data_IF_654634759925
#
_entry.id   IF_654634759925
#
_cell.length_a   1.000
_cell.length_b   1.000
_cell.length_c   1.000
_cell.angle_alpha   90.00
_cell.angle_beta   90.00
_cell.angle_gamma   90.00
#
_symmetry.space_group_name_H-M   'P 1'
#
loop_
_entity.id
_entity.type
_entity.pdbx_description
1 polymer ?
#
# COMPACT_ATOMS: atom_id res chain seq x y z
N UNK A 1 -39.79 -2.67 53.94
CA UNK A 1 -41.69 -2.69 54.19
C UNK A 1 -42.13 -2.49 52.99
N UNK A 2 -42.99 -3.85 52.55
CA UNK A 2 -43.69 -4.41 51.72
C UNK A 2 -43.42 -3.85 50.07
N UNK A 3 -43.68 -4.50 49.24
CA UNK A 3 -44.58 -5.61 49.09
C UNK A 3 -45.93 -5.43 48.95
N UNK A 4 -46.78 -5.57 48.15
CA UNK A 4 -47.93 -6.04 47.77
C UNK A 4 -48.22 -5.38 46.41
N UNK A 5 -48.45 -6.57 44.93
CA UNK A 5 -49.52 -6.78 45.07
C UNK A 5 -51.32 -6.65 44.61
N UNK A 6 -50.96 -6.84 43.36
CA UNK A 6 -52.62 -6.90 42.43
C UNK A 6 -52.63 -7.93 41.62
N UNK A 7 -52.68 -9.39 41.84
CA UNK A 7 -53.92 -9.77 41.30
C UNK A 7 -54.42 -10.25 40.00
N UNK A 8 -53.92 -11.25 39.40
CA UNK A 8 -54.85 -12.17 38.93
C UNK A 8 -56.15 -12.15 38.75
N UNK A 9 -56.03 -12.80 37.34
CA UNK A 9 -57.54 -13.55 36.86
C UNK A 9 -57.88 -14.99 35.89
N UNK A 10 -58.08 -16.19 36.90
CA UNK A 10 -57.82 -17.39 36.16
C UNK A 10 -59.07 -17.60 35.63
N UNK A 11 -59.05 -19.27 34.58
CA UNK A 11 -59.94 -19.94 34.44
C UNK A 11 -60.33 -19.90 32.19
N UNK A 12 -59.95 -21.21 32.08
CA UNK A 12 -60.32 -22.09 31.77
C UNK A 12 -59.89 -22.77 30.54
N UNK A 13 -59.41 -24.58 30.71
CA UNK A 13 -59.41 -25.11 29.47
C UNK A 13 -60.92 -25.85 29.34
N UNK A 14 -60.67 -27.33 28.76
CA UNK A 14 -60.10 -28.03 27.54
C UNK A 14 -60.45 -28.55 26.17
N UNK A 15 -60.06 -29.27 25.59
CA UNK A 15 -60.21 -30.08 24.44
C UNK A 15 -60.53 -30.21 22.97
N UNK A 16 -59.76 -30.50 22.06
CA UNK A 16 -59.99 -31.38 21.01
C UNK A 16 -59.29 -31.68 19.63
N UNK A 17 -59.36 -32.82 19.71
CA UNK A 17 -58.05 -33.34 18.45
C UNK A 17 -58.23 -33.44 17.06
N UNK A 18 -57.52 -33.33 16.17
CA UNK A 18 -57.40 -33.78 15.17
C UNK A 18 -56.49 -33.16 14.31
N UNK A 19 -55.66 -34.73 14.53
CA UNK A 19 -54.67 -35.08 13.44
C UNK A 19 -54.64 -34.33 11.94
N UNK A 20 -53.38 -33.88 11.69
CA UNK A 20 -52.99 -34.09 10.35
C UNK A 20 -51.04 -33.88 10.33
N UNK A 21 -50.68 -34.87 9.77
CA UNK A 21 -49.02 -35.02 9.63
C UNK A 21 -48.74 -34.00 8.18
N UNK A 22 -48.02 -32.55 8.09
CA UNK A 22 -47.07 -33.28 7.07
C UNK A 22 -45.49 -32.40 7.60
N UNK A 23 -44.60 -32.28 6.79
CA UNK A 23 -42.93 -32.14 6.35
C UNK A 23 -42.42 -30.90 7.56
N UNK A 24 -41.72 -32.07 8.27
CA UNK A 24 -40.20 -31.14 8.61
C UNK A 24 -39.76 -30.27 7.30
N UNK A 25 -39.57 -29.17 8.12
CA UNK A 25 -38.53 -28.37 7.63
C UNK A 25 -38.38 -27.39 9.39
N UNK A 26 -37.18 -27.05 9.58
CA UNK A 26 -36.21 -26.40 11.00
C UNK A 26 -36.47 -24.63 10.45
N UNK A 27 -37.12 -24.13 10.21
CA UNK A 27 -36.78 -22.89 9.98
C UNK A 27 -35.74 -22.23 11.03
N UNK A 28 -34.27 -22.35 10.76
CA UNK A 28 -32.98 -22.52 11.53
C UNK A 28 -33.23 -21.06 11.72
N UNK A 29 -33.91 -19.95 12.71
CA UNK A 29 -33.58 -19.50 13.49
C UNK A 29 -31.89 -18.86 13.53
N UNK A 30 -31.92 -18.04 13.47
CA UNK A 30 -30.71 -16.83 14.23
C UNK A 30 -28.99 -17.19 13.45
N UNK A 31 -28.39 -17.35 12.63
CA UNK A 31 -27.16 -17.20 12.52
C UNK A 31 -27.18 -16.64 11.94
N UNK A 32 -27.39 -14.62 12.00
CA UNK A 32 -27.05 -13.64 11.00
C UNK A 32 -25.38 -13.75 11.35
N UNK A 33 -24.50 -14.23 10.73
CA UNK A 33 -23.12 -14.40 11.30
C UNK A 33 -22.92 -12.34 10.60
N UNK A 34 -23.11 -11.78 11.51
CA UNK A 34 -22.26 -10.48 11.51
C UNK A 34 -21.24 -11.37 10.66
N UNK A 35 -20.78 -10.46 9.88
CA UNK A 35 -19.61 -10.19 9.01
C UNK A 35 -19.09 -9.31 9.84
N UNK A 36 -18.17 -9.51 10.84
CA UNK A 36 -17.63 -8.86 11.63
C UNK A 36 -16.04 -8.59 10.51
N UNK A 37 -16.94 -7.17 10.15
CA UNK A 37 -16.16 -6.47 9.66
C UNK A 37 -14.21 -6.29 10.16
N UNK A 38 -13.94 -7.34 9.53
CA UNK A 38 -12.22 -7.02 9.84
C UNK A 38 -11.72 -5.67 8.55
N UNK A 39 -11.71 -4.74 10.07
CA UNK A 39 -11.26 -3.61 9.90
C UNK A 39 -9.63 -3.91 9.44
N UNK A 40 -9.61 -4.14 8.34
CA UNK A 40 -8.21 -4.15 7.38
C UNK A 40 -7.56 -2.79 7.62
N UNK A 41 -6.66 -2.39 8.89
CA UNK A 41 -6.27 -1.10 8.88
C UNK A 41 -4.95 -1.51 7.96
N UNK A 42 -5.33 -0.28 6.77
CA UNK A 42 -4.26 0.01 5.67
C UNK A 42 -3.33 1.12 6.25
N UNK A 43 -2.31 0.46 7.49
CA UNK A 43 -1.36 0.97 7.63
C UNK A 43 -0.22 1.44 6.01
N UNK A 44 0.15 3.08 6.21
CA UNK A 44 0.51 2.77 4.80
C UNK A 44 2.18 2.28 4.25
N UNK A 45 2.50 1.92 3.62
CA UNK A 45 4.08 1.63 3.28
C UNK A 45 5.02 2.60 3.86
N UNK A 46 4.72 3.89 3.56
CA UNK A 46 5.62 5.19 4.06
C UNK A 46 5.87 5.05 5.51
N UNK A 47 4.92 5.02 6.35
CA UNK A 47 4.79 4.98 7.38
C UNK A 47 5.17 3.49 8.43
N UNK A 48 5.68 2.85 7.86
CA UNK A 48 5.99 1.19 8.24
C UNK A 48 8.01 1.46 8.23
N UNK A 49 8.38 1.82 6.80
CA UNK A 49 9.59 2.21 6.43
C UNK A 49 10.48 3.00 7.16
N UNK A 50 9.70 4.55 6.75
CA UNK A 50 10.58 5.51 7.12
C UNK A 50 10.73 5.75 8.74
N UNK A 51 9.83 5.39 9.61
CA UNK A 51 10.29 5.62 11.33
C UNK A 51 11.81 4.66 11.73
N UNK A 52 11.37 3.40 11.36
CA UNK A 52 12.72 2.64 12.07
C UNK A 52 14.04 3.23 11.20
N UNK A 53 13.60 3.31 9.66
CA UNK A 53 15.25 4.00 9.30
C UNK A 53 15.41 5.54 9.85
N UNK A 54 14.62 6.33 10.19
CA UNK A 54 14.84 7.61 10.83
C UNK A 54 15.36 7.51 12.17
N UNK A 55 14.79 6.24 12.97
CA UNK A 55 15.04 5.77 14.29
C UNK A 55 16.61 5.82 14.24
N UNK A 56 16.87 4.43 13.72
CA UNK A 56 18.44 4.32 12.88
C UNK A 56 19.49 5.55 12.90
N UNK A 57 19.18 6.14 11.88
CA UNK A 57 19.77 7.37 11.79
C UNK A 57 20.36 8.55 12.91
N UNK A 58 18.85 8.63 13.67
CA UNK A 58 18.57 9.67 14.48
C UNK A 58 19.81 8.56 15.79
N UNK A 59 19.49 7.32 15.99
CA UNK A 59 20.46 6.58 17.20
C UNK A 59 22.08 6.82 16.52
N UNK A 60 22.11 6.75 15.68
CA UNK A 60 24.00 7.04 15.41
C UNK A 60 24.34 8.35 15.18
N UNK A 61 23.77 9.20 15.38
CA UNK A 61 23.51 10.90 15.23
C UNK A 61 23.73 10.74 16.80
N UNK A 62 23.11 10.12 17.41
CA UNK A 62 22.73 10.66 18.78
C UNK A 62 24.25 9.91 19.46
N UNK A 63 24.14 8.69 19.43
CA UNK A 63 25.70 8.12 19.82
C UNK A 63 26.56 8.41 19.80
N UNK A 64 27.29 9.08 18.80
CA UNK A 64 28.44 10.08 18.34
C UNK A 64 27.75 11.15 18.88
N UNK A 65 26.95 11.78 19.20
CA UNK A 65 27.33 13.41 19.91
C UNK A 65 27.28 13.29 21.27
N UNK A 66 26.68 12.49 21.93
CA UNK A 66 26.15 12.04 23.55
C UNK A 66 27.97 11.54 23.82
N UNK A 67 28.59 10.74 23.10
CA UNK A 67 29.36 9.59 23.44
C UNK A 67 30.81 10.99 23.35
N UNK A 68 30.45 11.94 22.12
CA UNK A 68 31.99 12.74 22.53
C UNK A 68 31.59 13.93 23.73
N UNK A 69 30.30 14.19 23.86
CA UNK A 69 30.38 15.18 25.51
C UNK A 69 30.42 14.50 26.02
N UNK A 70 29.87 13.30 26.79
CA UNK A 70 30.22 12.53 27.85
C UNK A 70 31.42 12.16 28.16
N UNK A 71 32.49 12.25 27.00
CA UNK A 71 34.21 11.68 27.11
C UNK A 71 34.66 13.35 27.57
N UNK A 72 34.39 14.15 26.78
CA UNK A 72 34.81 15.98 27.25
C UNK A 72 34.89 15.85 28.68
N UNK A 73 33.72 15.93 28.50
CA UNK A 73 33.23 16.31 30.13
C UNK A 73 33.67 15.50 31.59
N UNK A 74 33.97 14.15 31.19
CA UNK A 74 34.68 13.55 32.02
C UNK A 74 36.56 13.47 32.14
N UNK A 75 36.67 14.04 31.29
CA UNK A 75 37.93 14.61 31.21
C UNK A 75 38.37 15.94 31.56
N UNK A 76 37.47 16.46 31.56
CA UNK A 76 37.19 18.04 31.71
C UNK A 76 36.96 17.77 33.56
N UNK A 77 36.52 17.05 33.95
CA UNK A 77 36.48 16.47 35.76
C UNK A 77 37.52 15.78 36.04
N UNK A 78 38.24 15.04 35.34
CA UNK A 78 39.20 14.41 35.90
C UNK A 78 40.39 14.84 35.36
N UNK A 79 40.58 16.36 34.59
CA UNK A 79 42.08 16.89 34.39
C UNK A 79 43.11 16.92 35.35
N UNK A 80 42.62 16.74 36.92
CA UNK A 80 43.37 17.34 37.87
C UNK A 80 43.67 15.53 38.44
N UNK A 81 43.20 14.48 38.13
CA UNK A 81 43.39 13.33 38.36
C UNK A 81 43.98 12.30 37.48
N UNK A 82 45.30 12.45 37.01
CA UNK A 82 46.10 11.70 35.38
C UNK A 82 46.29 10.10 36.52
N UNK A 83 46.16 9.20 35.89
CA UNK A 83 46.54 8.24 36.45
C UNK A 83 48.45 8.40 36.35
N UNK A 84 48.72 8.02 37.74
CA UNK A 84 50.33 7.68 37.73
C UNK A 84 51.05 5.87 37.72
N UNK A 85 49.68 5.18 37.66
CA UNK A 85 50.04 3.80 37.87
C UNK A 85 49.53 3.19 36.72
N UNK A 86 50.26 1.67 36.55
CA UNK A 86 49.83 1.37 35.48
C UNK A 86 47.96 0.13 35.88
N UNK A 87 47.81 0.39 37.03
CA UNK A 87 46.42 -0.81 37.75
C UNK A 87 45.76 1.38 37.77
N UNK A 88 45.96 2.27 37.77
CA UNK A 88 45.22 3.53 37.74
C UNK A 88 44.64 3.78 36.45
N UNK A 89 45.13 3.77 35.48
CA UNK A 89 45.23 3.37 34.18
C UNK A 89 43.77 2.78 33.46
N UNK A 90 43.70 1.30 34.10
CA UNK A 90 43.19 0.42 33.96
C UNK A 90 41.63 1.42 34.57
N UNK A 91 41.64 1.62 35.65
CA UNK A 91 40.03 1.89 36.58
C UNK A 91 39.86 3.43 35.57
N UNK A 92 40.74 4.03 35.31
CA UNK A 92 40.20 5.18 34.96
C UNK A 92 40.00 5.17 33.48
N UNK A 93 40.35 4.55 32.53
CA UNK A 93 39.81 3.64 31.34
C UNK A 93 38.12 3.37 31.23
N UNK A 94 38.37 2.30 32.54
CA UNK A 94 37.07 1.63 32.47
C UNK A 94 35.44 2.35 32.92
N UNK A 95 36.19 2.99 33.56
CA UNK A 95 35.07 4.62 33.97
C UNK A 95 34.68 5.33 32.91
N UNK A 96 35.94 5.78 32.55
CA UNK A 96 35.72 6.76 31.32
C UNK A 96 34.57 6.10 29.93
N UNK A 97 34.58 4.88 29.48
CA UNK A 97 34.17 3.92 29.04
C UNK A 97 32.83 3.77 29.22
N UNK A 98 32.41 3.34 30.69
CA UNK A 98 30.74 3.67 31.22
C UNK A 98 30.20 4.92 30.91
N UNK A 99 30.92 5.91 31.21
CA UNK A 99 30.79 7.24 31.56
C UNK A 99 29.96 7.46 30.26
N UNK A 100 30.88 7.32 28.77
CA UNK A 100 30.87 7.72 27.15
C UNK A 100 29.71 6.95 27.02
N UNK A 101 29.40 5.17 27.19
CA UNK A 101 28.61 4.46 26.52
C UNK A 101 26.98 5.07 27.35
N UNK A 102 27.48 5.69 28.72
CA UNK A 102 25.45 5.56 28.91
C UNK A 102 25.41 7.06 28.38
N UNK A 103 26.15 7.78 28.09
CA UNK A 103 25.93 9.00 27.62
C UNK A 103 25.78 8.79 26.19
N UNK A 104 26.15 7.72 25.69
CA UNK A 104 26.09 7.55 23.89
C UNK A 104 24.65 7.50 23.77
N UNK A 105 24.28 6.20 24.19
CA UNK A 105 23.07 5.27 24.22
C UNK A 105 22.00 5.95 24.62
N UNK A 106 22.16 7.19 25.73
CA UNK A 106 20.61 7.90 26.12
C UNK A 106 20.55 9.16 25.42
N UNK A 107 21.54 9.69 24.80
CA UNK A 107 21.30 10.42 23.75
C UNK A 107 20.86 9.58 22.18
N UNK A 108 21.80 8.81 22.06
CA UNK A 108 21.05 7.68 20.99
C UNK A 108 19.90 7.64 20.90
N UNK A 109 18.90 7.27 22.05
CA UNK A 109 17.47 6.95 21.68
C UNK A 109 16.94 7.88 22.03
N UNK A 110 17.57 9.15 22.73
CA UNK A 110 16.80 10.37 22.18
C UNK A 110 16.56 10.44 20.54
N UNK A 111 17.34 10.78 20.55
CA UNK A 111 17.74 11.09 19.46
C UNK A 111 16.77 10.15 17.58
N UNK A 112 16.77 8.81 18.20
CA UNK A 112 15.92 8.13 17.79
C UNK A 112 14.60 8.58 17.82
N UNK A 113 13.89 8.46 18.49
CA UNK A 113 13.04 8.66 19.35
C UNK A 113 12.20 9.76 18.63
N UNK A 114 12.73 11.11 18.45
CA UNK A 114 12.99 12.43 18.24
C UNK A 114 12.56 12.67 16.19
N UNK A 115 13.58 11.78 15.69
CA UNK A 115 13.64 11.47 14.61
C UNK A 115 12.46 10.64 13.44
N UNK A 116 12.05 9.44 14.49
CA UNK A 116 10.88 8.76 14.51
C UNK A 116 10.07 9.19 14.58
N UNK A 117 9.79 9.75 15.13
CA UNK A 117 8.46 10.94 15.59
C UNK A 117 8.36 11.70 14.54
N UNK A 118 9.34 12.77 14.44
CA UNK A 118 8.66 13.27 13.05
C UNK A 118 8.89 12.80 12.32
N UNK A 119 9.28 11.41 11.56
CA UNK A 119 9.21 10.80 10.32
C UNK A 119 7.65 10.63 10.37
N UNK A 120 7.25 9.91 11.65
CA UNK A 120 5.83 9.63 11.62
C UNK A 120 4.70 10.74 11.11
N UNK A 121 5.04 12.02 12.01
CA UNK A 121 4.57 12.87 12.08
C UNK A 121 3.97 13.63 10.62
N UNK A 122 5.59 13.63 9.86
CA UNK A 122 5.68 14.15 8.37
C UNK A 122 4.94 13.18 7.32
N UNK A 123 5.00 11.63 7.58
CA UNK A 123 4.54 10.97 6.64
C UNK A 123 2.69 10.97 6.69
N UNK A 124 2.21 11.54 8.25
CA UNK A 124 1.13 11.30 8.14
C UNK A 124 0.50 12.48 7.83
N UNK A 125 1.51 13.75 7.68
CA UNK A 125 0.69 15.05 7.29
C UNK A 125 0.49 14.79 5.80
N UNK A 126 1.87 14.58 5.00
CA UNK A 126 1.72 13.96 4.08
C UNK A 126 0.85 13.41 3.16
N UNK A 127 0.50 12.00 3.55
CA UNK A 127 -0.91 11.27 3.82
C UNK A 127 -2.34 11.96 3.56
N UNK A 128 -2.36 12.86 5.16
CA UNK A 128 -3.46 13.57 5.32
C UNK A 128 -3.55 15.17 4.43
N UNK A 129 -2.69 15.33 3.90
CA UNK A 129 -2.79 16.74 2.63
C UNK A 129 -3.34 15.87 1.12
N UNK A 130 -2.72 14.81 1.17
CA UNK A 130 -3.23 14.39 -0.26
C UNK A 130 -5.02 13.48 0.31
N UNK A 131 -4.92 13.28 1.17
CA UNK A 131 -6.53 12.71 1.15
C UNK A 131 -7.48 14.30 1.25
N UNK A 132 -7.01 15.03 1.88
CA UNK A 132 -7.66 16.42 2.22
C UNK A 132 -7.81 16.90 0.80
N UNK A 133 -6.78 16.89 0.13
CA UNK A 133 -7.12 17.49 -1.37
C UNK A 133 -8.04 16.60 -1.88
N UNK A 134 -8.21 15.55 -2.22
CA UNK A 134 -8.86 14.42 -2.55
C UNK A 134 -10.56 14.23 -1.97
N UNK A 135 -10.48 15.02 -0.98
CA UNK A 135 -11.56 15.07 -0.36
C UNK A 135 -12.89 16.56 -0.51
N UNK A 136 -11.51 17.59 -0.11
CA UNK A 136 -12.28 19.06 -0.22
C UNK A 136 -12.31 18.99 -1.65
N UNK A 137 -11.58 19.23 -2.77
CA UNK A 137 -11.16 19.81 -3.83
C UNK A 137 -11.94 19.09 -4.94
N UNK A 138 -12.18 17.67 -4.54
CA UNK A 138 -13.00 17.21 -5.98
C UNK A 138 -12.26 17.23 -7.22
N UNK A 139 -11.29 18.17 -7.41
CA UNK A 139 -11.37 18.05 -9.38
C UNK A 139 -9.81 17.70 -9.51
N UNK A 140 -9.09 17.27 -8.89
CA UNK A 140 -7.53 16.86 -9.47
C UNK A 140 -7.36 15.31 -9.21
N UNK A 141 -7.69 14.62 -10.30
CA UNK A 141 -7.25 13.16 -11.09
C UNK A 141 -6.45 13.56 -12.23
N UNK A 142 -5.49 14.77 -12.08
CA UNK A 142 -4.71 15.32 -12.73
C UNK A 142 -3.11 14.75 -13.14
N UNK A 143 -3.55 13.46 -13.27
CA UNK A 143 -1.84 13.33 -13.80
C UNK A 143 -2.54 11.62 -15.11
N UNK A 144 -1.71 11.96 -16.35
CA UNK A 144 -2.26 10.42 -17.50
C UNK A 144 -2.12 9.47 -16.67
N UNK A 145 -3.52 8.56 -15.85
CA UNK A 145 -3.54 7.72 -15.46
C UNK A 145 -2.53 6.40 -16.53
N UNK A 146 -1.04 6.13 -16.43
CA UNK A 146 -0.36 4.82 -16.79
C UNK A 146 -1.06 3.73 -15.76
N UNK A 147 -2.52 3.77 -16.00
CA UNK A 147 -3.42 2.67 -15.74
C UNK A 147 -3.29 1.77 -17.43
N UNK A 148 -2.65 1.54 -17.76
CA UNK A 148 -3.01 0.51 -18.60
C UNK A 148 -4.45 -0.60 -18.25
N UNK A 149 -5.22 -0.45 -19.41
CA UNK A 149 -7.00 -1.26 -19.16
C UNK A 149 -6.08 -2.83 -18.30
N UNK A 150 -5.81 -2.99 -17.34
CA UNK A 150 -5.77 -4.41 -16.56
C UNK A 150 -6.35 -4.48 -15.43
N UNK A 151 -7.07 -5.55 -15.78
CA UNK A 151 -8.30 -6.26 -14.80
C UNK A 151 -7.95 -6.16 -12.96
N UNK A 152 -8.65 -5.68 -12.47
CA UNK A 152 -8.26 -5.68 -10.66
C UNK A 152 -7.33 -7.14 -10.60
N UNK A 153 -7.51 -8.54 -10.91
CA UNK A 153 -6.69 -9.23 -10.75
C UNK A 153 -5.12 -8.91 -11.17
N UNK A 154 -4.63 -8.03 -11.60
CA UNK A 154 -3.40 -7.81 -12.31
C UNK A 154 -2.79 -6.91 -11.63
N UNK A 155 -3.65 -5.91 -10.62
CA UNK A 155 -3.15 -5.14 -9.96
C UNK A 155 -2.83 -5.57 -8.57
N UNK A 156 -3.52 -6.55 -8.19
CA UNK A 156 -3.01 -7.47 -6.74
C UNK A 156 -1.86 -8.35 -6.79
N UNK A 157 -1.33 -8.90 -8.06
CA UNK A 157 -0.29 -9.53 -8.78
C UNK A 157 0.96 -8.51 -9.26
N UNK A 158 0.83 -7.55 -9.36
CA UNK A 158 1.85 -6.22 -10.10
C UNK A 158 2.33 -5.00 -9.39
N UNK A 159 2.93 -4.78 -8.44
CA UNK A 159 3.44 -3.98 -7.93
C UNK A 159 3.35 -4.23 -6.00
N UNK A 160 4.38 -4.76 -5.09
CA UNK A 160 4.26 -4.42 -4.06
C UNK A 160 3.30 -3.44 -3.48
N UNK A 161 2.53 -3.53 -2.82
CA UNK A 161 1.22 -2.71 -2.90
C UNK A 161 1.27 -1.76 -2.26
N UNK A 162 1.40 -0.75 -2.59
CA UNK A 162 1.81 0.72 -2.07
C UNK A 162 0.67 1.17 -0.92
N UNK A 163 -0.13 0.87 -0.13
CA UNK A 163 -0.81 1.14 0.95
C UNK A 163 -0.49 2.26 0.67
N UNK A 164 -1.41 3.46 0.47
CA UNK A 164 -1.65 4.69 0.87
C UNK A 164 -3.03 5.23 1.07
N UNK A 165 -3.10 6.42 2.20
CA UNK A 165 -4.17 6.59 2.27
C UNK A 165 -4.87 7.84 0.77
N UNK A 166 -3.89 8.43 0.41
CA UNK A 166 -4.20 8.82 -0.87
C UNK A 166 -4.29 8.07 -2.47
N UNK A 167 -5.22 8.05 -2.93
CA UNK A 167 -6.07 7.63 -3.89
C UNK A 167 -5.14 8.25 -5.34
N UNK A 168 -4.63 9.04 -5.07
CA UNK A 168 -3.84 9.63 -6.30
C UNK A 168 -2.70 9.98 -6.78
N UNK A 169 -1.91 10.45 -7.78
CA UNK A 169 -0.59 10.30 -7.99
C UNK A 169 -0.31 11.75 -6.85
N UNK A 170 0.77 12.12 -6.01
CA UNK A 170 2.03 12.83 -5.52
C UNK A 170 2.08 13.67 -6.16
N UNK A 171 1.44 15.29 -5.76
CA UNK A 171 1.50 16.55 -6.50
C UNK A 171 2.60 17.33 -5.49
N UNK A 172 3.52 17.62 -6.33
CA UNK A 172 4.92 17.98 -5.85
C UNK A 172 5.14 18.83 -4.70
N UNK A 173 3.65 19.75 -4.02
CA UNK A 173 3.15 20.90 -3.61
C UNK A 173 2.76 20.23 -1.88
N UNK A 174 2.32 18.66 -2.33
CA UNK A 174 2.13 18.02 -1.49
C UNK A 174 2.92 17.75 0.32
N UNK A 175 4.33 17.26 -0.66
CA UNK A 175 5.76 16.96 0.58
C UNK A 175 5.71 19.00 0.83
N UNK A 176 5.88 19.87 -0.08
CA UNK A 176 5.89 20.90 0.23
C UNK A 176 5.43 21.89 1.50
N UNK A 177 3.78 21.64 1.39
CA UNK A 177 2.82 21.75 2.98
C UNK A 177 3.41 21.06 4.03
N UNK A 178 3.56 19.87 3.91
CA UNK A 178 3.95 18.93 5.07
C UNK A 178 5.31 19.23 5.42
N UNK A 179 5.95 19.75 4.62
CA UNK A 179 7.73 19.67 5.65
C UNK A 179 7.09 21.64 5.99
N UNK A 180 6.40 22.31 5.47
CA UNK A 180 6.26 23.26 6.28
C UNK A 180 5.31 23.63 6.83
N UNK A 181 4.29 22.52 7.32
CA UNK A 181 3.68 22.94 8.85
C UNK A 181 4.31 22.40 9.83
N UNK A 182 5.69 21.08 9.35
CA UNK A 182 6.42 20.57 10.25
C UNK A 182 6.97 21.66 10.74
N UNK A 183 7.50 22.37 10.19
CA UNK A 183 8.73 23.35 10.37
C UNK A 183 8.03 24.63 11.20
N UNK A 184 6.77 24.59 11.10
CA UNK A 184 6.15 25.58 11.65
C UNK A 184 5.92 25.33 13.74
N UNK A 185 5.40 23.64 13.33
CA UNK A 185 5.28 23.20 14.04
C UNK A 185 6.74 23.16 15.63
N UNK A 186 7.60 22.57 14.82
CA UNK A 186 9.09 22.89 15.66
C UNK A 186 9.51 23.95 15.87
N UNK A 187 8.70 25.22 15.18
CA UNK A 187 9.38 26.95 15.88
C UNK A 187 8.70 27.17 16.36
N UNK A 188 7.30 26.38 16.66
CA UNK A 188 6.17 27.13 18.07
C UNK A 188 6.49 26.44 18.90
N UNK A 189 6.98 24.82 18.83
CA UNK A 189 7.36 24.32 19.92
C UNK A 189 8.79 24.42 20.70
N UNK A 190 9.62 24.97 20.01
CA UNK A 190 11.15 25.53 20.78
C UNK A 190 11.30 26.95 20.63
N UNK A 191 10.16 27.87 20.58
CA UNK A 191 10.05 29.38 20.09
C UNK A 191 11.45 29.84 19.70
N UNK A 192 11.64 29.13 18.56
CA UNK A 192 13.03 29.90 17.78
C UNK A 192 13.16 31.39 17.49
N UNK A 193 14.27 31.48 17.26
CA UNK A 193 14.24 33.01 17.07
C UNK A 193 14.04 33.21 15.91
N UNK A 194 13.71 34.58 15.40
CA UNK A 194 12.49 34.96 14.16
C UNK A 194 13.67 34.41 12.87
N UNK A 195 15.00 34.55 12.77
CA UNK A 195 15.91 33.81 11.94
C UNK A 195 16.09 32.97 11.65
N UNK A 196 16.52 32.07 12.77
CA UNK A 196 16.00 30.65 12.68
C UNK A 196 14.56 29.79 12.67
N UNK A 197 13.66 30.98 12.81
CA UNK A 197 12.50 30.37 12.69
C UNK A 197 12.71 30.22 10.91
N UNK A 198 12.96 31.44 9.79
CA UNK A 198 12.64 31.30 8.38
C UNK A 198 13.51 30.49 7.97
N UNK A 199 14.68 30.13 8.70
CA UNK A 199 14.67 29.32 8.14
C UNK A 199 14.69 28.26 8.08
N UNK A 200 14.35 27.53 9.16
CA UNK A 200 13.58 26.16 9.19
C UNK A 200 12.20 25.84 8.51
N UNK A 201 11.57 26.90 7.74
CA UNK A 201 10.52 27.22 7.33
C UNK A 201 11.09 27.07 6.01
N UNK A 202 11.63 27.47 5.39
CA UNK A 202 12.29 27.69 4.12
C UNK A 202 13.29 26.18 3.89
N UNK A 203 13.42 25.51 4.92
CA UNK A 203 14.20 24.44 4.75
C UNK A 203 13.30 23.12 4.68
N UNK A 204 12.19 23.49 5.89
CA UNK A 204 10.91 22.25 5.51
C UNK A 204 10.23 22.32 3.98
N UNK A 205 10.02 23.42 3.76
CA UNK A 205 9.05 23.63 2.45
C UNK A 205 9.81 23.08 1.03
N UNK A 206 11.50 23.08 1.00
CA UNK A 206 12.04 22.76 -0.17
C UNK A 206 11.97 21.61 0.39
N UNK A 207 12.67 21.14 0.71
CA UNK A 207 13.54 19.65 1.54
C UNK A 207 12.09 18.76 1.29
N UNK A 208 10.66 19.14 1.91
CA UNK A 208 9.75 18.39 1.84
C UNK A 208 9.29 18.53 -0.16
N UNK A 209 9.00 19.81 -0.84
CA UNK A 209 8.62 19.60 -2.06
C UNK A 209 10.28 18.84 -3.12
N UNK A 210 11.46 18.85 -2.73
CA UNK A 210 12.39 17.73 -2.95
C UNK A 210 12.32 16.32 -2.78
N UNK A 211 11.76 16.09 -2.00
CA UNK A 211 11.32 14.51 -1.57
C UNK A 211 10.25 14.18 -2.62
N UNK A 212 8.81 14.73 -2.55
CA UNK A 212 8.08 14.36 -3.15
C UNK A 212 8.86 14.13 -4.92
N UNK A 213 9.31 15.24 -5.41
CA UNK A 213 9.77 15.64 -6.70
C UNK A 213 10.80 14.28 -6.68
N UNK A 214 10.99 14.10 -5.90
CA UNK A 214 12.36 12.19 -5.96
C UNK A 214 11.23 11.49 -5.91
N UNK A 215 10.34 11.12 -5.21
CA UNK A 215 9.45 10.10 -5.28
C UNK A 215 8.79 9.89 -6.51
N UNK A 216 8.32 11.25 -7.36
CA UNK A 216 7.47 10.99 -8.64
C UNK A 216 8.90 10.85 -9.79
N UNK A 217 10.15 11.04 -8.94
CA UNK A 217 11.20 10.74 -10.37
C UNK A 217 11.58 9.36 -10.42
N UNK A 218 11.71 8.77 -9.45
CA UNK A 218 11.80 7.07 -8.54
C UNK A 218 10.65 6.02 -9.35
N UNK A 219 9.53 7.03 -9.33
CA UNK A 219 8.06 6.01 -9.95
C UNK A 219 8.26 6.19 -11.48
N UNK A 220 8.63 6.89 -11.99
CA UNK A 220 8.50 7.29 -13.18
C UNK A 220 9.79 6.74 -14.34
N UNK A 221 11.15 6.06 -13.05
CA UNK A 221 12.46 5.44 -13.62
C UNK A 221 11.69 4.27 -13.79
N UNK A 222 11.21 3.45 -12.50
CA UNK A 222 10.30 2.04 -12.26
C UNK A 222 9.54 1.83 -13.86
N UNK A 223 8.76 2.60 -13.83
CA UNK A 223 7.92 2.44 -15.10
C UNK A 223 8.53 2.39 -16.94
N UNK A 224 9.56 2.80 -16.69
CA UNK A 224 10.64 2.80 -17.80
C UNK A 224 11.42 1.31 -17.95
N UNK A 225 11.52 0.95 -16.90
CA UNK A 225 11.99 -0.49 -16.57
C UNK A 225 11.31 -1.60 -16.41
N UNK A 226 9.67 -1.46 -16.84
CA UNK A 226 8.82 -2.28 -16.54
C UNK A 226 8.27 -2.53 -18.14
N UNK A 227 8.55 -1.17 -18.93
CA UNK A 227 8.18 -1.15 -20.30
C UNK A 227 9.32 -2.15 -20.98
N UNK A 228 10.60 -1.95 -20.51
CA UNK A 228 12.02 -3.10 -21.14
C UNK A 228 11.24 -4.47 -20.91
N UNK A 229 10.86 -5.13 -19.79
CA UNK A 229 10.84 -6.01 -19.60
C UNK A 229 9.99 -6.46 -20.36
N UNK A 230 8.79 -5.87 -19.87
CA UNK A 230 7.48 -6.35 -21.03
C UNK A 230 7.85 -6.64 -22.18
N UNK A 231 8.61 -5.70 -23.10
CA UNK A 231 8.91 -5.38 -24.56
C UNK A 231 10.00 -6.94 -24.76
N UNK A 232 10.95 -7.11 -24.06
CA UNK A 232 11.44 -8.67 -24.11
C UNK A 232 10.80 -9.48 -23.77
N UNK A 233 9.78 -9.80 -23.01
CA UNK A 233 8.96 -11.05 -23.00
C UNK A 233 8.01 -11.44 -23.93
N UNK A 234 7.40 -10.24 -24.65
CA UNK A 234 6.97 -9.81 -26.28
C UNK A 234 8.03 -10.79 -27.18
N UNK A 235 9.16 -10.16 -27.29
CA UNK A 235 9.91 -10.71 -28.22
C UNK A 235 10.21 -12.77 -27.93
N UNK A 236 10.64 -12.64 -26.74
CA UNK A 236 10.50 -14.03 -26.32
C UNK A 236 9.10 -15.10 -27.04
N UNK A 237 8.12 -14.89 -26.25
CA UNK A 237 6.85 -15.28 -26.93
C UNK A 237 6.73 -15.85 -28.42
N UNK A 238 7.01 -14.32 -28.95
CA UNK A 238 7.35 -14.33 -30.72
C UNK A 238 8.08 -15.04 -31.46
N UNK A 239 9.58 -15.53 -30.42
CA UNK A 239 10.68 -16.85 -31.14
C UNK A 239 10.08 -17.94 -30.61
N UNK A 240 9.44 -18.17 -29.12
CA UNK A 240 8.72 -19.56 -29.18
C UNK A 240 7.72 -19.83 -29.95
N UNK A 241 6.79 -19.06 -30.16
CA UNK A 241 5.71 -18.80 -31.10
C UNK A 241 6.08 -19.57 -32.72
N UNK A 242 7.49 -18.63 -33.04
CA UNK A 242 8.14 -19.41 -34.63
C UNK A 242 8.86 -20.86 -34.41
N UNK A 243 9.64 -20.80 -33.39
CA UNK A 243 10.46 -22.40 -32.83
C UNK A 243 8.88 -23.54 -33.26
N UNK A 244 7.77 -23.46 -32.05
CA UNK A 244 6.68 -24.33 -32.12
C UNK A 244 6.33 -24.18 -33.75
N UNK A 245 6.05 -23.20 -34.67
CA UNK A 245 5.77 -23.14 -36.36
C UNK A 245 6.73 -23.99 -36.64
N UNK A 246 7.75 -23.77 -36.60
CA UNK A 246 8.88 -24.78 -37.33
C UNK A 246 8.87 -25.85 -36.69
N UNK A 247 8.91 -26.53 -35.79
CA UNK A 247 8.84 -28.11 -34.95
C UNK A 247 7.64 -28.51 -35.72
N UNK A 248 6.36 -28.01 -36.04
CA UNK A 248 5.25 -28.36 -36.45
C UNK A 248 5.46 -28.65 -38.36
N UNK A 249 5.90 -27.47 -38.65
CA UNK A 249 6.33 -28.07 -40.12
C UNK A 249 7.93 -28.97 -40.41
N UNK A 250 8.49 -29.32 -39.59
CA UNK A 250 9.26 -30.13 -39.72
C UNK A 250 8.67 -31.46 -38.99
N UNK A 251 7.50 -31.75 -38.83
CA UNK A 251 7.03 -32.92 -38.07
C UNK A 251 6.16 -33.38 -38.93
N UNK A 252 5.52 -32.25 -39.80
CA UNK A 252 4.68 -32.33 -41.25
C UNK A 252 5.40 -33.36 -42.10
N UNK A 253 6.76 -32.64 -42.44
CA UNK A 253 7.88 -33.46 -43.81
C UNK A 253 7.98 -34.26 -43.40
N UNK A 254 8.38 -35.40 -42.70
CA UNK A 254 9.03 -36.38 -41.39
C UNK A 254 7.36 -37.40 -42.04
N UNK A 255 6.33 -37.05 -41.87
CA UNK A 255 5.00 -38.40 -42.30
C UNK A 255 4.43 -38.18 -43.81
N UNK A 256 5.09 -38.94 -44.81
CA UNK A 256 4.75 -39.19 -45.66
C UNK A 256 3.38 -40.17 -45.91
N UNK A 257 1.83 -39.14 -46.39
CA UNK A 257 1.06 -39.82 -46.37
C UNK A 257 0.90 -41.28 -46.61
N UNK A 258 0.13 -41.74 -45.79
CA UNK A 258 -0.19 -43.30 -45.86
C UNK A 258 -1.34 -43.03 -46.47
N UNK A 259 -1.57 -42.69 -47.86
CA UNK A 259 -2.93 -42.54 -48.48
C UNK A 259 -4.21 -43.66 -48.44
N UNK A 260 -4.58 -43.75 -47.58
CA UNK A 260 -6.03 -44.78 -47.35
C UNK A 260 -7.57 -44.07 -47.99
N UNK A 261 -7.35 -44.62 -49.46
CA UNK A 261 -8.84 -44.11 -50.08
C UNK A 261 -9.78 -44.97 -49.37
N UNK A 262 -10.42 -44.38 -49.20
CA UNK A 262 -11.90 -44.87 -48.50
C UNK A 262 -13.31 -43.92 -48.88
N UNK A 263 -13.77 -44.90 -49.78
CA UNK A 263 -14.81 -43.84 -50.48
C UNK A 263 -15.83 -43.23 -49.99
N UNK A 264 -17.07 -42.08 -50.35
CA UNK A 264 -17.77 -41.28 -50.28
C UNK A 264 -19.09 -42.51 -50.24
N UNK A 265 -19.97 -42.14 -49.12
CA UNK A 265 -21.06 -42.72 -48.88
C UNK A 265 -22.23 -41.57 -48.64
N UNK A 266 -22.94 -41.69 -49.80
CA UNK A 266 -24.03 -40.67 -49.94
C UNK A 266 -25.14 -40.36 -48.41
N UNK A 267 -24.68 -39.36 -48.35
CA UNK A 267 -25.67 -38.41 -47.30
C UNK A 267 -26.66 -38.68 -47.08
N UNK A 268 -27.87 -39.44 -46.12
CA UNK A 268 -29.11 -39.34 -45.95
C UNK A 268 -29.54 -38.25 -45.42
N UNK A 269 -30.44 -37.70 -45.76
CA UNK A 269 -30.84 -36.29 -45.04
C UNK A 269 -31.56 -36.81 -44.22
N UNK A 270 -31.31 -36.45 -42.41
CA UNK A 270 -32.57 -36.31 -41.84
C UNK A 270 -32.90 -34.95 -41.11
N UNK A 271 -33.94 -34.40 -41.54
CA UNK A 271 -34.45 -33.22 -41.09
C UNK A 271 -35.05 -33.07 -39.59
N UNK A 272 -33.87 -32.13 -38.86
CA UNK A 272 -34.49 -32.31 -37.82
C UNK A 272 -34.48 -30.91 -37.42
N UNK A 273 -36.09 -30.57 -37.10
CA UNK A 273 -36.99 -29.60 -36.86
C UNK A 273 -36.35 -28.47 -35.46
N UNK A 274 -36.07 -27.06 -35.84
CA UNK A 274 -36.37 -26.59 -34.33
C UNK A 274 -35.33 -25.93 -34.08
N UNK A 275 -34.73 -24.97 -34.50
CA UNK A 275 -33.92 -24.27 -33.53
C UNK A 275 -33.78 -22.82 -34.55
N UNK A 276 -34.21 -21.56 -33.29
CA UNK A 276 -34.68 -20.07 -34.12
C UNK A 276 -33.18 -19.23 -34.85
N UNK A 277 -33.06 -18.61 -35.63
CA UNK A 277 -31.77 -18.30 -36.13
C UNK A 277 -31.80 -16.76 -35.43
N UNK A 278 -30.30 -16.54 -34.90
CA UNK A 278 -29.80 -14.93 -34.20
C UNK A 278 -29.79 -14.01 -35.29
N UNK A 279 -30.59 -12.95 -35.62
CA UNK A 279 -30.65 -12.32 -36.91
C UNK A 279 -29.38 -11.52 -36.69
N UNK A 280 -28.17 -11.73 -37.30
CA UNK A 280 -26.74 -11.13 -37.75
C UNK A 280 -27.37 -9.65 -38.18
N UNK A 281 -27.36 -8.85 -37.26
CA UNK A 281 -27.22 -7.44 -37.39
C UNK A 281 -25.71 -6.97 -37.89
N UNK A 282 -26.09 -6.83 -39.28
CA UNK A 282 -24.68 -6.37 -39.97
C UNK A 282 -24.24 -5.36 -39.27
N UNK A 283 -22.87 -5.07 -39.03
CA UNK A 283 -22.29 -4.40 -38.77
C UNK A 283 -22.59 -2.82 -39.38
N UNK A 284 -22.62 -3.02 -40.88
CA UNK A 284 -23.70 -1.52 -41.29
C UNK A 284 -25.05 -1.10 -41.02
N UNK A 285 -26.14 -1.79 -40.48
CA UNK A 285 -26.85 -1.36 -39.65
C UNK A 285 -26.72 -0.61 -38.19
N UNK A 286 -25.32 -0.77 -37.41
CA UNK A 286 -25.06 -0.17 -36.35
C UNK A 286 -23.96 0.98 -37.04
N UNK A 287 -23.91 1.27 -38.04
CA UNK A 287 -23.56 2.20 -38.68
C UNK A 287 -24.02 3.63 -39.22
N UNK A 288 -25.20 2.89 -39.42
CA UNK A 288 -26.48 3.74 -40.03
C UNK A 288 -27.01 4.73 -38.37
N UNK A 289 -26.97 3.95 -37.23
CA UNK A 289 -27.55 4.64 -36.36
C UNK A 289 -26.61 6.00 -35.78
N UNK A 290 -25.35 5.79 -36.35
CA UNK A 290 -24.48 7.24 -35.80
C UNK A 290 -24.48 8.29 -36.44
N UNK A 291 -25.46 8.39 -38.14
CA UNK A 291 -25.07 9.54 -38.57
C UNK A 291 -26.55 10.35 -38.28
N UNK A 292 -26.49 11.81 -37.65
CA UNK A 292 -27.30 12.47 -37.46
C UNK A 292 -27.73 13.01 -39.19
N UNK A 293 -29.43 13.07 -38.89
CA UNK A 293 -30.50 13.84 -39.89
C UNK A 293 -29.62 14.13 -41.06
N UNK A 294 -30.18 13.37 -42.11
CA UNK A 294 -30.55 14.48 -43.08
C UNK A 294 -32.20 14.08 -43.42
N UNK A 295 -32.80 15.29 -43.32
CA UNK A 295 -34.08 16.00 -43.87
C UNK A 295 -34.42 15.23 -45.64
#
# INVERSE_FOLDING_TARGET
>A
MSLSDTMSSITSSPIASSSSSSSSSPSSSSSSYANSDSSQLTIPTTLLILPPTAAILGFIIGVRRGGSRARLRFLAENAHRAPKTVQGWYFYTKTRNYKMAHGAINYGLKYAAVLSGAAVLYGTLDEGFGWARENIAGIIRYGPQIDPPLSERERAGRWGERTSWKGGESVWWDGSFAGGVLALGVGLRYRLPRQLFVRALVLGVTMGGASTALQIGLARAKVHELERWRAQKAIEQEQERKDEAKRLADTAAVTPLKQQVSQPQPLVVKRIAGAEEPKKSGWWDTFRSWLPGQS
#
